data_IF_767809188457
#
_entry.id   IF_767809188457
#
_cell.length_a   1.000
_cell.length_b   1.000
_cell.length_c   1.000
_cell.angle_alpha   90.00
_cell.angle_beta   90.00
_cell.angle_gamma   90.00
#
_symmetry.space_group_name_H-M   'P 1'
#
loop_
_entity.id
_entity.type
_entity.pdbx_description
1 polymer ?
#
# COMPACT_ATOMS: atom_id res chain seq x y z
N UNK A 1 23.11 3.98 13.58
CA UNK A 1 22.32 3.09 15.14
C UNK A 1 21.76 1.71 14.27
N UNK A 2 20.89 0.66 14.62
CA UNK A 2 21.60 -0.83 14.07
C UNK A 2 19.83 -1.53 14.44
N UNK A 3 19.31 -1.53 13.11
CA UNK A 3 18.13 -2.00 13.12
C UNK A 3 17.73 -3.51 12.03
N UNK A 4 16.90 -4.04 12.39
CA UNK A 4 16.85 -5.53 12.00
C UNK A 4 15.40 -5.56 10.76
N UNK A 5 15.55 -5.90 9.80
CA UNK A 5 14.13 -5.72 8.90
C UNK A 5 13.90 -7.23 8.39
N UNK A 6 12.49 -7.78 8.54
CA UNK A 6 12.57 -8.71 7.64
C UNK A 6 11.63 -8.23 6.38
N UNK A 7 12.65 -9.06 5.95
CA UNK A 7 12.77 -8.93 4.16
C UNK A 7 11.67 -10.40 3.80
N UNK A 8 10.49 -9.80 2.70
CA UNK A 8 9.81 -10.81 1.94
C UNK A 8 9.46 -10.27 0.57
N UNK A 9 10.76 -11.49 -0.29
CA UNK A 9 10.37 -10.89 -1.65
C UNK A 9 9.38 -11.52 -1.83
N UNK A 10 8.67 -12.07 -2.01
CA UNK A 10 7.40 -12.66 -2.45
C UNK A 10 7.40 -13.56 -3.76
N UNK A 11 6.51 -13.12 -4.69
CA UNK A 11 6.17 -13.58 -5.66
C UNK A 11 6.15 -12.43 -6.87
N UNK A 12 6.66 -13.23 -8.45
CA UNK A 12 6.56 -12.34 -9.53
C UNK A 12 7.25 -11.30 -9.54
N UNK A 13 7.15 -10.22 -9.68
CA UNK A 13 8.01 -8.76 -9.49
C UNK A 13 8.61 -8.86 -8.47
N UNK A 14 7.91 -9.29 -7.38
CA UNK A 14 8.21 -9.07 -5.46
C UNK A 14 10.13 -9.08 -5.84
N UNK A 15 10.53 -9.88 -6.01
CA UNK A 15 12.16 -10.58 -5.62
C UNK A 15 12.74 -9.07 -6.83
N UNK A 16 12.67 -9.19 -7.38
CA UNK A 16 13.19 -7.21 -8.46
C UNK A 16 13.38 -6.30 -7.89
N UNK A 17 12.17 -6.24 -7.43
CA UNK A 17 11.49 -4.63 -6.98
C UNK A 17 12.23 -4.81 -5.48
N UNK A 18 12.06 -5.69 -4.77
CA UNK A 18 12.87 -5.53 -3.12
C UNK A 18 14.34 -5.19 -3.17
N UNK A 19 14.93 -6.20 -4.27
CA UNK A 19 16.20 -6.44 -4.41
C UNK A 19 16.68 -4.44 -4.48
N UNK A 20 15.95 -3.63 -5.86
CA UNK A 20 16.67 -2.28 -5.80
C UNK A 20 15.93 -1.61 -4.55
N UNK A 21 14.75 -1.65 -3.96
CA UNK A 21 14.49 -0.82 -2.53
C UNK A 21 15.36 -1.37 -1.42
N UNK A 22 16.27 -2.40 -1.44
CA UNK A 22 17.49 -2.69 -0.64
C UNK A 22 18.52 -2.24 -1.00
N UNK A 23 19.19 -2.07 -2.72
CA UNK A 23 20.24 -1.33 -2.92
C UNK A 23 20.03 0.11 -2.47
N UNK A 24 19.18 1.01 -2.22
CA UNK A 24 18.82 2.29 -1.86
C UNK A 24 19.04 2.00 -0.13
N UNK A 25 17.97 1.46 0.52
CA UNK A 25 18.73 1.31 1.35
C UNK A 25 19.88 0.92 2.17
N UNK A 26 20.73 0.43 1.67
CA UNK A 26 22.39 -0.08 1.88
C UNK A 26 22.73 1.36 1.61
N UNK A 27 22.67 1.99 0.47
CA UNK A 27 22.79 3.45 0.17
C UNK A 27 23.01 4.64 1.46
N UNK A 28 21.53 4.63 1.99
CA UNK A 28 21.42 4.98 3.12
C UNK A 28 22.24 4.41 4.33
N UNK A 29 22.40 3.73 4.34
CA UNK A 29 23.23 3.09 5.86
C UNK A 29 24.31 3.54 5.20
N UNK A 30 25.10 3.45 4.22
CA UNK A 30 26.49 4.14 4.00
C UNK A 30 26.89 5.27 4.27
N UNK A 31 25.87 6.38 3.85
CA UNK A 31 25.57 7.56 4.04
C UNK A 31 24.99 8.56 4.93
N UNK A 32 24.43 7.56 6.02
CA UNK A 32 23.82 8.09 7.30
C UNK A 32 24.82 7.30 8.64
N UNK A 33 25.78 6.14 8.37
CA UNK A 33 26.03 5.19 9.14
C UNK A 33 25.30 4.39 10.01
N UNK A 34 24.40 4.13 9.28
CA UNK A 34 23.18 3.30 10.00
C UNK A 34 23.79 1.48 9.41
N UNK A 35 23.23 0.74 10.32
CA UNK A 35 23.78 -1.01 9.94
C UNK A 35 22.25 -1.60 10.13
N UNK A 36 21.68 -1.82 8.76
CA UNK A 36 20.49 -2.88 8.11
C UNK A 36 21.01 -4.48 8.21
N UNK A 37 20.09 -4.99 9.47
CA UNK A 37 20.51 -6.42 9.27
C UNK A 37 19.28 -7.21 8.31
N UNK A 38 19.24 -7.68 7.36
CA UNK A 38 18.35 -8.41 6.69
C UNK A 38 17.77 -9.83 7.34
N UNK A 39 17.09 -10.03 7.54
CA UNK A 39 16.01 -11.71 7.68
C UNK A 39 15.43 -11.95 6.96
N UNK A 40 15.44 -12.89 5.58
CA UNK A 40 14.29 -13.37 4.52
C UNK A 40 13.64 -14.09 4.87
N UNK A 41 12.57 -13.92 4.73
CA UNK A 41 11.18 -14.89 5.03
C UNK A 41 10.34 -14.55 3.38
N UNK A 42 10.04 -16.68 3.53
CA UNK A 42 9.30 -16.85 2.97
C UNK A 42 7.64 -16.71 2.96
N UNK A 43 6.49 -16.30 1.74
CA UNK A 43 5.40 -15.67 2.37
C UNK A 43 4.79 -16.30 0.30
N UNK A 44 3.39 -16.28 0.98
CA UNK A 44 2.50 -16.35 -0.82
C UNK A 44 3.20 -17.76 -1.74
N UNK A 45 3.22 -17.57 -2.87
CA UNK A 45 3.87 -18.94 -4.12
C UNK A 45 5.17 -19.35 -3.57
N UNK A 46 5.90 -18.31 -3.21
CA UNK A 46 6.96 -18.79 -2.73
C UNK A 46 7.65 -19.70 -1.02
N UNK A 47 6.51 -19.59 -0.75
CA UNK A 47 6.51 -19.98 0.43
C UNK A 47 5.61 -21.70 0.64
N UNK A 48 4.71 -21.56 -0.36
CA UNK A 48 4.34 -22.87 -0.92
C UNK A 48 4.60 -23.54 -1.68
N UNK A 49 5.73 -23.26 -2.26
CA UNK A 49 6.87 -23.94 -3.07
C UNK A 49 7.60 -24.75 -2.14
N UNK A 50 8.09 -24.20 -1.23
CA UNK A 50 9.19 -24.78 -0.45
C UNK A 50 8.59 -25.57 0.81
N UNK A 51 7.30 -25.11 1.28
CA UNK A 51 6.97 -25.39 2.63
C UNK A 51 5.07 -25.95 2.73
N UNK A 52 4.74 -25.67 0.89
CA UNK A 52 3.19 -26.24 1.42
C UNK A 52 2.30 -25.57 1.98
N UNK A 53 2.60 -24.41 2.30
CA UNK A 53 1.17 -23.27 2.87
C UNK A 53 2.38 -22.06 3.08
N UNK A 54 1.02 -21.27 2.84
CA UNK A 54 1.78 -19.97 2.35
C UNK A 54 2.43 -18.76 3.36
N UNK A 55 2.01 -19.35 4.45
CA UNK A 55 2.66 -18.92 5.52
C UNK A 55 3.25 -19.91 6.94
N UNK A 56 4.37 -19.81 7.12
CA UNK A 56 4.95 -20.58 8.45
C UNK A 56 5.02 -19.81 9.38
N UNK A 57 4.94 -20.53 10.68
CA UNK A 57 4.79 -20.04 11.99
C UNK A 57 6.72 -19.22 12.43
N UNK A 58 7.57 -19.96 11.71
CA UNK A 58 8.59 -19.48 11.71
C UNK A 58 8.96 -17.92 11.06
N UNK A 59 7.90 -17.82 9.76
CA UNK A 59 8.14 -16.54 9.07
C UNK A 59 7.32 -15.56 9.77
N UNK A 60 5.83 -15.98 10.59
CA UNK A 60 5.74 -14.51 11.70
C UNK A 60 6.09 -14.78 12.56
N UNK A 61 7.48 -15.41 12.89
CA UNK A 61 8.59 -15.29 14.75
C UNK A 61 9.29 -14.35 13.61
N UNK A 62 10.28 -14.33 12.97
CA UNK A 62 11.17 -13.53 12.31
C UNK A 62 10.67 -12.30 11.81
N UNK A 63 9.46 -12.47 11.55
CA UNK A 63 8.67 -10.85 10.93
C UNK A 63 8.27 -9.84 12.41
N UNK A 64 7.62 -10.56 13.74
CA UNK A 64 7.60 -9.69 15.35
C UNK A 64 8.94 -9.59 15.67
N UNK A 65 10.07 -9.97 15.61
CA UNK A 65 11.48 -10.07 15.93
C UNK A 65 12.13 -8.82 15.21
N UNK A 66 11.98 -8.69 14.16
CA UNK A 66 12.36 -7.53 13.58
C UNK A 66 11.69 -5.81 13.80
N UNK A 67 12.47 -4.68 13.35
CA UNK A 67 11.67 -3.45 13.89
C UNK A 67 10.79 -3.27 12.39
N UNK A 68 11.26 -3.79 11.11
CA UNK A 68 10.21 -3.19 10.32
C UNK A 68 10.27 -4.47 9.28
N UNK A 69 8.99 -4.55 8.69
CA UNK A 69 9.31 -5.86 7.70
C UNK A 69 8.66 -4.79 6.00
N UNK A 70 10.06 -5.34 5.27
CA UNK A 70 9.80 -4.59 3.84
C UNK A 70 9.39 -6.26 2.81
N UNK A 71 8.27 -5.89 2.26
CA UNK A 71 7.96 -6.62 1.63
C UNK A 71 7.83 -6.34 -0.25
N UNK A 72 7.66 -7.39 -1.16
CA UNK A 72 7.59 -7.46 -2.43
C UNK A 72 5.96 -7.57 -2.77
N UNK A 73 5.97 -8.35 -3.56
CA UNK A 73 4.35 -8.85 -4.24
C UNK A 73 3.88 -9.91 -3.78
N UNK A 74 2.84 -10.35 -3.50
CA UNK A 74 2.14 -11.69 -3.33
C UNK A 74 1.41 -11.80 -4.17
N UNK A 75 0.95 -13.16 -5.34
CA UNK A 75 0.10 -13.92 -5.80
C UNK A 75 0.77 -14.36 -7.20
N UNK A 76 -0.30 -15.06 -8.13
CA UNK A 76 0.28 -15.70 -9.62
C UNK A 76 -1.10 -15.00 -9.97
N UNK A 77 -0.52 -15.79 -11.42
CA UNK A 77 -1.31 -15.74 -12.63
C UNK A 77 -2.81 -16.50 -12.30
N UNK A 78 -4.15 -16.17 -11.72
CA UNK A 78 -5.07 -17.15 -11.94
C UNK A 78 -5.39 -18.17 -12.56
N UNK A 79 -5.01 -18.04 -14.00
CA UNK A 79 -4.97 -18.98 -14.51
C UNK A 79 -3.69 -20.32 -14.78
N UNK A 80 -2.96 -19.22 -14.80
CA UNK A 80 -1.68 -20.48 -15.45
C UNK A 80 -1.09 -20.93 -13.56
N UNK A 81 -0.76 -20.28 -12.99
CA UNK A 81 -0.49 -20.88 -11.53
C UNK A 81 -0.91 -22.09 -10.88
N UNK A 82 -0.17 -22.54 -10.51
CA UNK A 82 -0.78 -23.98 -9.62
C UNK A 82 -1.64 -23.66 -8.79
N UNK A 83 -0.56 -22.55 -7.77
CA UNK A 83 -1.44 -22.06 -6.96
C UNK A 83 -2.96 -21.78 -6.22
N UNK A 84 -3.49 -21.55 -7.74
CA UNK A 84 -5.15 -21.43 -7.52
C UNK A 84 -5.56 -22.61 -7.48
N UNK A 85 -5.60 -24.23 -8.01
CA UNK A 85 -6.23 -24.88 -8.14
C UNK A 85 -6.15 -25.40 -6.11
N UNK A 86 -5.18 -24.53 -5.16
CA UNK A 86 -5.66 -25.45 -4.45
C UNK A 86 -6.78 -24.48 -3.43
N UNK A 87 -7.06 -24.84 -2.44
CA UNK A 87 -8.25 -24.58 -1.37
C UNK A 87 -7.70 -23.15 -1.51
N UNK A 88 -9.28 -21.81 -1.60
CA UNK A 88 -9.02 -20.80 -0.92
C UNK A 88 -7.69 -20.63 0.33
N UNK A 89 -8.29 -21.22 1.37
CA UNK A 89 -7.50 -20.95 2.37
C UNK A 89 -5.74 -21.55 2.61
N UNK A 90 -5.43 -22.32 1.17
CA UNK A 90 -4.13 -22.12 0.58
C UNK A 90 -2.97 -21.44 -0.09
N UNK A 91 -3.96 -20.43 -0.51
CA UNK A 91 -3.12 -19.47 -1.90
C UNK A 91 -2.40 -18.17 -1.26
N UNK A 92 -1.99 -18.41 -2.06
CA UNK A 92 -0.50 -16.98 -1.43
C UNK A 92 -1.52 -15.48 -0.73
N UNK A 93 -2.73 -15.17 -1.03
CA UNK A 93 -3.69 -13.73 -0.69
C UNK A 93 -3.79 -14.61 1.05
N UNK A 94 -4.11 -15.83 1.05
CA UNK A 94 -4.30 -16.19 2.57
C UNK A 94 -2.98 -16.17 3.46
N UNK A 95 -1.72 -16.10 2.83
CA UNK A 95 -0.71 -16.00 3.40
C UNK A 95 -0.42 -14.20 4.08
N UNK A 96 -1.05 -13.69 2.88
CA UNK A 96 -0.94 -11.99 2.92
C UNK A 96 -1.70 -11.26 4.36
N UNK A 97 -3.16 -11.74 4.35
CA UNK A 97 -3.95 -11.83 5.08
C UNK A 97 -3.67 -11.97 6.45
N UNK A 98 -3.08 -13.51 6.29
CA UNK A 98 -3.16 -14.30 8.10
C UNK A 98 -1.75 -13.37 8.53
N UNK A 99 -0.46 -12.99 8.01
CA UNK A 99 0.43 -12.07 8.04
C UNK A 99 0.38 -10.75 8.77
N UNK A 100 -0.42 -10.17 8.01
CA UNK A 100 -1.28 -9.05 8.57
C UNK A 100 -2.40 -8.70 9.87
N UNK A 101 -2.92 -10.10 9.84
CA UNK A 101 -3.78 -10.01 11.27
C UNK A 101 -2.69 -10.61 12.26
N UNK A 102 -1.66 -11.72 12.07
CA UNK A 102 -0.81 -12.06 13.04
C UNK A 102 0.33 -10.33 13.40
N UNK A 103 0.48 -10.00 12.88
CA UNK A 103 0.92 -8.57 13.00
C UNK A 103 -0.07 -7.11 13.44
N UNK A 104 -1.36 -7.45 13.58
CA UNK A 104 -2.14 -6.85 14.24
C UNK A 104 -1.72 -5.55 13.57
N UNK A 105 -1.62 -5.09 12.04
CA UNK A 105 -1.43 -4.21 11.15
C UNK A 105 -3.07 -3.93 10.33
N UNK A 106 -3.53 -3.05 11.45
CA UNK A 106 -4.80 -2.38 11.16
C UNK A 106 -4.93 -0.97 10.46
N UNK A 107 -3.77 -0.59 10.29
CA UNK A 107 -4.24 1.30 9.61
C UNK A 107 -3.30 0.66 7.88
N UNK A 108 -3.89 1.00 7.16
CA UNK A 108 -2.81 1.25 5.14
C UNK A 108 -2.97 2.53 4.91
N UNK A 109 -1.49 3.05 4.91
CA UNK A 109 -1.24 4.13 4.58
C UNK A 109 -1.26 4.00 3.01
N UNK A 110 -2.06 4.68 2.24
CA UNK A 110 -1.66 4.91 0.98
C UNK A 110 -1.49 5.99 0.07
N UNK A 111 -0.74 6.69 0.55
CA UNK A 111 -0.14 8.00 -0.36
C UNK A 111 -0.68 7.85 -1.82
N UNK A 112 -1.10 9.02 -2.45
CA UNK A 112 -1.60 9.38 -3.87
C UNK A 112 -0.95 10.77 -3.97
N UNK A 113 0.23 11.18 -4.47
CA UNK A 113 0.96 12.56 -4.93
C UNK A 113 1.38 11.98 -6.17
N UNK A 114 0.87 13.15 -7.34
CA UNK A 114 1.22 13.63 -8.09
C UNK A 114 2.25 14.52 -8.61
N UNK A 115 3.50 13.47 -8.71
CA UNK A 115 4.79 13.96 -9.38
C UNK A 115 4.55 15.09 -10.30
N UNK A 116 5.09 16.24 -10.33
CA UNK A 116 4.66 17.24 -11.12
C UNK A 116 5.70 16.38 -13.38
N UNK A 117 6.84 15.94 -12.98
CA UNK A 117 7.94 15.12 -13.88
C UNK A 117 6.84 14.25 -14.35
N UNK A 118 5.35 13.86 -13.81
CA UNK A 118 4.37 12.43 -14.62
C UNK A 118 3.27 13.49 -14.67
N UNK A 119 3.17 14.47 -15.11
CA UNK A 119 1.83 15.02 -15.49
C UNK A 119 1.13 14.79 -16.78
N UNK A 120 2.24 14.45 -17.49
CA UNK A 120 1.95 13.94 -19.24
C UNK A 120 1.31 12.32 -18.72
N UNK A 121 1.63 11.37 -17.93
CA UNK A 121 1.92 10.12 -17.92
C UNK A 121 -0.40 10.10 -17.14
N UNK A 122 -0.50 11.21 -16.50
CA UNK A 122 -1.46 11.41 -15.68
C UNK A 122 -2.87 11.23 -16.64
N UNK A 123 -3.43 10.41 -16.68
CA UNK A 123 -4.93 10.41 -17.66
C UNK A 123 -5.67 11.52 -17.42
N UNK A 124 -5.63 12.18 -16.63
CA UNK A 124 -6.96 13.56 -16.06
C UNK A 124 -6.18 14.36 -16.76
N UNK A 125 -7.28 15.46 -17.21
CA UNK A 125 -7.04 16.49 -18.17
C UNK A 125 -6.20 17.85 -17.28
N UNK A 126 -5.01 18.44 -17.66
CA UNK A 126 -4.53 19.39 -16.77
C UNK A 126 -5.14 20.58 -16.22
N UNK A 127 -6.33 20.93 -16.84
CA UNK A 127 -7.22 21.70 -16.46
C UNK A 127 -8.12 21.49 -14.82
N UNK A 128 -8.18 20.15 -15.19
CA UNK A 128 -8.67 19.22 -13.77
C UNK A 128 -7.74 19.34 -12.81
N UNK A 129 -6.31 18.71 -13.05
CA UNK A 129 -5.08 18.74 -12.31
C UNK A 129 -4.41 19.80 -11.50
N UNK A 130 -5.01 21.45 -12.54
CA UNK A 130 -4.73 22.19 -12.18
C UNK A 130 -3.31 22.51 -11.46
N UNK A 131 -2.75 23.69 -11.42
CA UNK A 131 -1.06 24.11 -11.35
C UNK A 131 -0.17 23.45 -10.05
N UNK A 132 -1.28 23.34 -9.21
CA UNK A 132 -0.61 22.41 -8.27
C UNK A 132 -0.47 20.89 -7.83
N UNK A 133 -1.08 20.18 -9.14
CA UNK A 133 -1.27 18.71 -9.17
C UNK A 133 -2.04 18.59 -7.51
N UNK A 134 -1.96 17.36 -7.02
CA UNK A 134 -2.67 16.86 -5.93
C UNK A 134 -1.64 16.10 -5.32
N UNK A 135 -2.09 16.17 -3.61
CA UNK A 135 -1.28 15.17 -2.86
C UNK A 135 -2.51 14.59 -1.81
N UNK A 136 -2.78 13.39 -1.84
CA UNK A 136 -3.87 12.99 -1.04
C UNK A 136 -3.45 11.42 -0.47
N UNK A 137 -3.47 11.26 0.68
CA UNK A 137 -3.44 9.97 1.51
C UNK A 137 -4.90 9.59 2.05
N UNK A 138 -4.39 7.72 1.14
CA UNK A 138 -5.89 7.15 1.86
C UNK A 138 -5.69 6.13 2.67
N UNK A 139 -6.34 6.34 4.05
CA UNK A 139 -6.19 5.71 5.52
C UNK A 139 -7.27 4.61 5.23
N UNK A 140 -6.95 3.03 5.31
CA UNK A 140 -7.48 2.54 5.08
C UNK A 140 -7.69 1.23 6.00
N UNK A 141 -8.76 1.10 7.18
CA UNK A 141 -8.89 -0.16 7.96
C UNK A 141 -8.47 -1.31 7.18
N UNK A 142 -7.71 -2.25 7.62
CA UNK A 142 -6.88 -3.03 6.80
C UNK A 142 -7.08 -4.62 7.31
N UNK A 143 -7.87 -5.03 8.80
CA UNK A 143 -7.97 -5.93 9.58
C UNK A 143 -9.23 -6.50 9.67
N UNK A 144 -10.35 -5.62 9.55
CA UNK A 144 -11.71 -5.92 9.56
C UNK A 144 -12.48 -6.12 8.54
N UNK A 145 -13.87 -5.60 8.04
CA UNK A 145 -14.91 -5.42 7.14
C UNK A 145 -15.04 -6.99 6.56
N UNK A 146 -15.40 -6.61 5.49
CA UNK A 146 -15.85 -7.74 4.23
C UNK A 146 -14.74 -8.87 4.14
N UNK A 147 -12.93 -8.37 4.03
CA UNK A 147 -11.97 -9.32 3.94
C UNK A 147 -12.04 -10.25 5.03
N UNK A 148 -12.34 -10.13 6.40
CA UNK A 148 -11.78 -10.82 7.69
C UNK A 148 -13.23 -11.33 7.96
N UNK A 149 -14.38 -11.01 7.13
CA UNK A 149 -15.65 -11.60 8.19
C UNK A 149 -16.15 -13.26 7.72
N UNK A 150 -17.11 -13.60 8.39
CA UNK A 150 -17.35 -14.60 8.54
C UNK A 150 -18.04 -15.28 6.34
N UNK A 151 -17.69 -16.38 5.52
CA UNK A 151 -18.32 -16.66 4.72
C UNK A 151 -17.85 -17.92 4.71
N UNK A 152 -19.26 -18.22 3.69
CA UNK A 152 -19.53 -19.60 3.23
C UNK A 152 -20.45 -19.82 1.64
N UNK A 153 -20.56 -21.40 1.35
CA UNK A 153 -20.90 -21.16 0.48
C UNK A 153 -22.00 -22.29 0.88
N UNK A 154 -23.21 -21.87 0.45
CA UNK A 154 -24.62 -23.16 1.32
C UNK A 154 -25.42 -23.46 -0.08
N UNK A 155 -26.11 -24.51 -0.09
CA UNK A 155 -26.68 -25.55 -1.01
C UNK A 155 -28.18 -25.14 -0.34
N UNK A 156 -29.31 -24.32 -1.13
CA UNK A 156 -30.70 -24.38 -0.75
C UNK A 156 -31.40 -24.79 -1.74
N UNK A 157 -32.08 -25.71 -2.02
CA UNK A 157 -33.48 -26.46 -3.01
C UNK A 157 -32.55 -26.55 -4.04
N UNK A 158 -31.07 -27.20 -4.27
CA UNK A 158 -30.60 -27.34 -4.75
C UNK A 158 -29.67 -26.23 -5.92
N UNK A 159 -29.62 -24.82 -5.65
CA UNK A 159 -29.09 -24.09 -5.59
C UNK A 159 -28.30 -23.51 -5.09
N UNK A 160 -26.48 -23.16 -5.49
CA UNK A 160 -25.80 -22.55 -4.64
C UNK A 160 -26.22 -21.01 -4.57
N UNK A 161 -25.42 -20.86 -2.91
CA UNK A 161 -25.71 -19.37 -2.36
C UNK A 161 -24.60 -19.19 -1.83
N UNK A 162 -23.60 -18.07 -2.02
CA UNK A 162 -22.42 -17.38 -1.11
C UNK A 162 -22.80 -16.40 -0.66
N UNK A 163 -22.04 -16.57 0.28
CA UNK A 163 -22.14 -15.31 1.58
C UNK A 163 -21.00 -14.61 2.03
N UNK A 164 -20.74 -13.58 2.07
CA UNK A 164 -19.88 -12.84 2.69
C UNK A 164 -20.00 -11.62 3.76
N UNK A 165 -19.79 -11.80 4.67
CA UNK A 165 -20.31 -10.52 5.48
C UNK A 165 -19.31 -9.44 6.12
N UNK A 166 -19.83 -8.26 5.87
CA UNK A 166 -19.20 -7.20 6.35
C UNK A 166 -19.68 -6.68 7.64
N UNK A 167 -18.58 -6.89 8.61
CA UNK A 167 -18.57 -6.30 10.02
C UNK A 167 -17.74 -5.11 10.65
N UNK A 168 -17.80 -4.44 10.97
CA UNK A 168 -17.45 -3.59 11.87
C UNK A 168 -17.90 -3.27 13.60
N UNK A 169 -17.14 -3.32 14.29
CA UNK A 169 -17.24 -2.99 15.44
C UNK A 169 -16.56 -1.30 15.78
N UNK A 170 -16.40 -0.49 17.04
CA UNK A 170 -16.73 0.58 17.62
C UNK A 170 -15.31 1.05 17.73
N UNK A 171 -14.39 0.00 18.29
CA UNK A 171 -13.04 -0.34 18.53
C UNK A 171 -12.32 -0.06 17.17
N UNK A 172 -12.77 -0.75 16.25
CA UNK A 172 -11.94 -0.91 15.19
C UNK A 172 -11.85 0.26 13.98
N UNK A 173 -13.23 0.79 14.25
CA UNK A 173 -13.43 2.15 13.51
C UNK A 173 -13.08 3.31 13.96
N UNK A 174 -12.84 3.26 15.90
CA UNK A 174 -12.05 3.99 16.31
C UNK A 174 -10.57 4.14 16.30
N UNK A 175 -10.03 3.42 16.54
CA UNK A 175 -8.51 3.29 15.97
C UNK A 175 -8.34 3.77 14.86
N UNK A 176 -8.87 3.20 13.47
CA UNK A 176 -8.45 3.94 12.31
C UNK A 176 -8.82 5.45 12.22
N UNK A 177 -9.89 5.72 12.45
CA UNK A 177 -10.80 7.16 12.96
C UNK A 177 -9.33 8.39 13.49
N UNK A 178 -9.21 7.42 14.43
CA UNK A 178 -7.69 8.49 14.94
C UNK A 178 -6.64 8.42 14.55
N UNK A 179 -5.68 7.42 13.61
CA UNK A 179 -4.66 7.31 13.03
C UNK A 179 -4.80 8.25 11.77
N UNK A 180 -6.28 8.34 11.11
CA UNK A 180 -6.42 9.42 9.95
C UNK A 180 -6.40 10.98 10.57
N UNK A 181 -6.97 11.15 11.74
CA UNK A 181 -7.03 12.32 12.52
C UNK A 181 -5.63 12.96 12.92
N UNK A 182 -4.44 12.03 13.09
CA UNK A 182 -3.37 12.11 13.77
C UNK A 182 -2.82 12.74 12.46
N UNK A 183 -2.58 12.14 11.20
CA UNK A 183 -1.84 12.38 9.68
C UNK A 183 -1.27 14.12 10.01
N UNK A 184 -1.94 15.00 10.33
CA UNK A 184 -1.37 15.83 10.71
C UNK A 184 -0.97 16.97 9.46
N UNK A 185 -1.86 16.86 8.15
CA UNK A 185 -1.67 17.27 6.58
C UNK A 185 -2.62 18.52 6.87
N UNK A 186 -3.21 18.84 5.99
CA UNK A 186 -3.55 20.08 5.63
C UNK A 186 -4.94 20.66 6.21
N UNK A 187 -5.49 19.59 7.16
CA UNK A 187 -6.22 19.64 8.17
C UNK A 187 -8.09 18.89 7.48
N UNK A 188 -8.08 18.79 6.81
CA UNK A 188 -9.28 17.85 6.07
C UNK A 188 -9.08 16.36 5.98
N UNK A 189 -10.41 15.80 7.14
CA UNK A 189 -10.67 14.30 6.39
C UNK A 189 -12.29 14.21 5.75
N UNK A 190 -11.58 13.51 4.68
CA UNK A 190 -13.08 13.18 4.10
C UNK A 190 -13.34 11.38 4.37
N UNK A 191 -14.09 11.36 5.03
CA UNK A 191 -15.03 9.52 6.24
C UNK A 191 -15.35 9.02 4.68
N UNK A 192 -15.30 8.21 4.11
CA UNK A 192 -16.02 7.38 2.63
C UNK A 192 -16.63 6.48 3.55
N UNK A 193 -17.81 6.46 3.29
CA UNK A 193 -18.97 5.24 3.59
C UNK A 193 -20.12 4.96 2.80
N UNK A 194 -20.77 4.31 2.87
CA UNK A 194 -22.00 4.03 2.28
C UNK A 194 -23.18 3.86 3.48
N UNK A 195 -23.19 4.91 3.96
CA UNK A 195 -23.92 5.03 5.33
C UNK A 195 -25.88 5.08 4.66
N UNK A 196 -26.38 5.63 3.16
CA UNK A 196 -27.57 5.56 2.87
C UNK A 196 -27.93 3.82 2.60
N UNK A 197 -27.44 3.15 2.87
CA UNK A 197 -27.54 1.39 2.68
C UNK A 197 -27.29 0.81 3.50
N UNK A 198 -25.94 0.57 4.17
CA UNK A 198 -25.40 -0.19 5.29
C UNK A 198 -25.06 0.34 6.54
N UNK A 199 -25.86 -0.76 7.56
CA UNK A 199 -25.82 -0.62 9.06
C UNK A 199 -24.53 -0.18 9.36
N UNK A 200 -23.30 -0.90 9.20
CA UNK A 200 -21.70 -0.70 9.06
C UNK A 200 -21.29 0.41 8.71
N UNK A 201 -21.92 1.24 7.56
CA UNK A 201 -21.20 2.63 7.35
C UNK A 201 -22.18 3.79 8.66
N UNK A 202 -22.97 3.16 8.55
CA UNK A 202 -23.87 4.16 10.02
C UNK A 202 -22.97 4.38 11.10
N UNK A 203 -22.72 3.40 11.48
CA UNK A 203 -21.95 2.84 12.59
C UNK A 203 -20.77 3.63 12.56
N UNK A 204 -20.23 3.37 11.45
CA UNK A 204 -18.42 3.93 11.13
C UNK A 204 -18.80 5.55 11.11
N UNK A 205 -19.86 5.99 10.56
CA UNK A 205 -19.93 7.41 10.45
C UNK A 205 -20.27 8.31 11.78
N UNK A 206 -21.03 7.31 12.51
CA UNK A 206 -20.81 7.35 14.15
C UNK A 206 -20.21 7.73 14.87
N UNK A 207 -19.03 6.91 14.95
CA UNK A 207 -17.83 6.50 15.75
C UNK A 207 -17.14 7.67 15.28
N UNK A 208 -16.60 7.75 13.55
CA UNK A 208 -15.56 9.26 13.07
C UNK A 208 -16.46 10.23 13.90
N UNK A 209 -17.42 11.00 13.71
CA UNK A 209 -17.84 11.96 14.49
C UNK A 209 -17.37 12.25 15.57
N UNK A 210 -18.17 10.80 16.47
CA UNK A 210 -17.09 10.92 18.60
C UNK A 210 -15.42 11.14 18.05
N UNK A 211 -14.63 10.93 16.96
CA UNK A 211 -13.52 11.15 17.68
C UNK A 211 -13.24 12.25 16.43
N UNK A 212 -13.84 12.82 16.18
CA UNK A 212 -13.18 13.96 15.39
C UNK A 212 -13.74 15.60 15.94
N UNK A 213 -14.67 15.46 17.31
CA UNK A 213 -15.15 16.08 18.38
C UNK A 213 -13.53 16.59 19.07
N UNK A 214 -12.81 15.26 19.20
CA UNK A 214 -11.31 15.47 19.79
C UNK A 214 -10.40 16.52 19.07
N UNK A 215 -10.65 16.33 17.74
CA UNK A 215 -9.68 17.37 16.61
C UNK A 215 -10.72 18.47 16.23
N UNK A 216 -10.16 19.59 16.75
CA UNK A 216 -11.10 20.56 16.51
C UNK A 216 -10.50 21.09 15.03
N UNK A 217 -9.59 21.35 14.91
CA UNK A 217 -8.70 21.61 13.96
C UNK A 217 -8.84 21.49 12.75
N UNK A 218 -9.77 19.70 12.51
CA UNK A 218 -9.67 19.07 11.17
C UNK A 218 -11.17 19.41 11.04
N UNK A 219 -11.29 19.37 9.82
CA UNK A 219 -12.50 19.72 9.27
C UNK A 219 -12.65 18.46 8.79
N UNK A 220 -13.78 17.76 8.89
CA UNK A 220 -14.62 16.55 9.10
C UNK A 220 -15.43 16.71 7.36
N UNK A 221 -15.32 15.72 6.75
CA UNK A 221 -16.73 15.54 5.42
C UNK A 221 -16.96 14.23 5.61
N UNK A 222 -18.34 14.14 5.48
CA UNK A 222 -18.57 12.73 5.46
C UNK A 222 -18.90 12.69 3.60
N UNK A 223 -18.29 11.20 2.73
CA UNK A 223 -18.86 11.23 1.27
C UNK A 223 -19.16 10.02 1.12
N UNK A 224 -20.36 9.73 0.22
CA UNK A 224 -20.88 8.43 -0.20
C UNK A 224 -19.35 7.58 -0.95
N UNK A 225 -18.99 6.31 -1.00
CA UNK A 225 -18.00 5.66 -1.67
C UNK A 225 -17.92 5.79 -3.21
N UNK A 226 -19.42 5.79 -3.84
CA UNK A 226 -20.41 6.31 -5.38
C UNK A 226 -19.63 7.49 -5.40
N UNK A 227 -19.39 8.93 -4.82
CA UNK A 227 -19.65 9.81 -4.90
C UNK A 227 -17.96 9.53 -5.06
N UNK A 228 -17.41 9.51 -3.91
CA UNK A 228 -16.01 9.62 -3.98
C UNK A 228 -14.91 9.22 -5.26
N UNK A 229 -15.55 8.10 -5.61
CA UNK A 229 -15.08 7.46 -6.98
C UNK A 229 -14.80 8.59 -8.30
N UNK A 230 -16.57 8.95 -8.09
CA UNK A 230 -16.78 9.99 -9.32
C UNK A 230 -15.48 11.46 -9.00
N UNK A 231 -15.51 11.53 -7.88
CA UNK A 231 -14.42 12.54 -7.25
C UNK A 231 -13.28 12.66 -7.54
N UNK A 232 -12.92 11.61 -7.17
CA UNK A 232 -11.17 11.21 -7.51
C UNK A 232 -10.66 11.94 -8.86
N UNK A 233 -11.56 11.08 -10.01
CA UNK A 233 -11.43 11.77 -11.09
C UNK A 233 -12.05 12.98 -11.79
N UNK A 234 -13.07 13.71 -11.12
CA UNK A 234 -13.36 15.08 -11.16
C UNK A 234 -12.59 15.94 -10.79
N UNK A 235 -12.14 15.78 -9.48
CA UNK A 235 -11.33 16.93 -8.72
C UNK A 235 -10.82 16.29 -7.54
N UNK A 236 -9.45 15.33 -7.69
CA UNK A 236 -8.37 15.20 -7.00
C UNK A 236 -8.19 16.13 -5.80
N UNK A 237 -7.92 17.61 -6.39
CA UNK A 237 -7.22 18.05 -5.17
C UNK A 237 -7.98 18.43 -4.39
N UNK A 238 -9.63 18.34 -4.04
CA UNK A 238 -10.02 18.75 -2.76
C UNK A 238 -9.88 17.63 -2.34
N UNK A 239 -9.02 16.40 -2.46
CA UNK A 239 -8.75 15.90 -0.77
C UNK A 239 -7.68 15.99 -0.23
N UNK A 240 -7.80 15.67 1.02
CA UNK A 240 -6.44 15.41 2.12
C UNK A 240 -5.92 13.91 2.60
N UNK A 241 -6.95 14.09 3.12
CA UNK A 241 -7.07 12.61 3.82
C UNK A 241 -8.80 12.06 3.32
N UNK A 242 -8.32 10.94 2.97
CA UNK A 242 -8.99 9.75 3.17
C UNK A 242 -9.62 8.53 3.85
N UNK A 243 -10.41 8.60 4.88
CA UNK A 243 -10.35 7.73 5.92
C UNK A 243 -11.93 6.82 5.49
N UNK A 244 -11.21 5.62 5.25
CA UNK A 244 -12.65 4.46 4.94
C UNK A 244 -12.11 2.89 5.21
N UNK A 245 -13.27 2.42 5.05
CA UNK A 245 -13.19 1.04 5.34
C UNK A 245 -12.49 -0.18 4.32
N UNK A 246 -12.23 -0.93 4.80
CA UNK A 246 -11.00 -1.94 4.24
C UNK A 246 -11.62 -2.54 2.39
N UNK A 247 -12.74 -2.95 2.07
CA UNK A 247 -12.92 -3.16 0.68
C UNK A 247 -12.79 -1.77 0.05
N UNK A 248 -13.73 -0.73 0.15
CA UNK A 248 -13.72 0.54 -0.33
C UNK A 248 -12.05 1.53 -0.42
N UNK A 249 -11.42 1.32 0.51
CA UNK A 249 -9.96 1.86 0.54
C UNK A 249 -9.21 0.91 -0.67
N UNK A 250 -9.45 -0.43 -0.48
CA UNK A 250 -8.87 -1.14 -2.00
C UNK A 250 -8.89 -0.62 -3.13
N UNK A 251 -10.42 -0.37 -3.49
CA UNK A 251 -10.91 0.33 -4.86
C UNK A 251 -10.52 1.37 -4.97
N UNK A 252 -10.42 2.66 -3.99
CA UNK A 252 -10.08 3.56 -4.18
C UNK A 252 -8.79 4.10 -4.06
N UNK A 253 -8.10 3.03 -3.16
CA UNK A 253 -6.64 3.27 -3.50
C UNK A 253 -5.98 3.30 -5.04
N UNK A 254 -6.75 2.05 -5.32
CA UNK A 254 -5.95 1.58 -6.78
C UNK A 254 -6.76 2.84 -8.08
N UNK A 255 -7.92 3.36 -7.52
CA UNK A 255 -8.22 4.30 -8.62
C UNK A 255 -7.16 5.23 -8.42
N UNK A 256 -7.11 5.66 -6.91
CA UNK A 256 -6.22 7.01 -7.27
C UNK A 256 -5.11 6.78 -7.69
N UNK A 257 -4.12 5.92 -7.43
CA UNK A 257 -3.12 5.57 -8.03
C UNK A 257 -3.25 5.91 -10.10
N UNK A 258 -4.45 5.12 -10.42
CA UNK A 258 -4.30 5.36 -11.52
C UNK A 258 -4.12 6.64 -12.19
N UNK A 259 -4.86 7.72 -11.25
CA UNK A 259 -4.86 9.17 -11.50
C UNK A 259 -3.67 9.91 -11.19
N UNK A 260 -2.81 9.37 -10.50
CA UNK A 260 -1.03 9.50 -10.66
C UNK A 260 -0.37 9.50 -11.19
N UNK A 261 -0.87 8.40 -12.37
CA UNK A 261 -0.64 8.08 -13.78
C UNK A 261 0.09 6.15 -13.74
N UNK A 262 0.54 6.24 -12.51
CA UNK A 262 0.99 4.41 -12.59
C UNK A 262 0.66 4.08 -11.35
N UNK A 263 0.17 2.54 -10.53
CA UNK A 263 0.13 1.68 -9.82
C UNK A 263 1.70 1.46 -9.58
N UNK A 264 2.60 1.37 -10.32
CA UNK A 264 3.90 1.51 -9.75
C UNK A 264 4.80 2.58 -9.16
N UNK A 265 3.47 3.54 -8.98
CA UNK A 265 4.08 4.55 -7.92
C UNK A 265 3.62 4.72 -6.93
N UNK A 266 2.59 4.21 -6.25
CA UNK A 266 1.82 3.73 -5.04
C UNK A 266 2.26 2.93 -4.22
N UNK A 267 3.49 3.77 -2.95
CA UNK A 267 3.62 3.45 -2.02
C UNK A 267 2.59 2.69 -0.79
N UNK A 268 2.87 2.02 0.23
CA UNK A 268 2.17 1.87 1.04
C UNK A 268 2.53 1.19 2.59
N UNK A 269 1.41 1.89 3.50
CA UNK A 269 2.66 1.22 4.84
C UNK A 269 1.14 0.71 5.77
N UNK A 270 1.36 -0.77 6.13
CA UNK A 270 0.51 -1.17 7.08
C UNK A 270 0.85 -1.18 8.36
N UNK A 271 0.20 -0.46 9.49
CA UNK A 271 1.05 0.02 11.11
C UNK A 271 0.48 -0.86 11.74
N UNK A 272 0.68 -1.36 12.67
CA UNK A 272 -0.01 -1.12 14.26
C UNK A 272 -0.18 -0.26 15.15
N UNK A 273 -0.88 -0.37 16.26
CA UNK A 273 -1.10 0.28 17.81
C UNK A 273 0.36 1.35 17.56
N UNK A 274 2.13 0.54 17.43
CA UNK A 274 3.00 1.13 17.82
C UNK A 274 3.85 1.62 16.61
N UNK A 275 4.66 1.66 16.60
CA UNK A 275 5.94 2.00 15.66
C UNK A 275 6.08 0.76 14.04
N UNK A 276 5.35 -0.23 14.69
CA UNK A 276 5.81 -1.81 13.73
C UNK A 276 5.37 -1.56 12.81
N UNK A 277 5.59 -1.86 11.78
CA UNK A 277 4.55 -1.71 10.37
C UNK A 277 5.76 -2.59 9.04
N UNK A 278 4.63 -3.10 8.48
CA UNK A 278 4.84 -4.15 7.40
C UNK A 278 4.70 -2.96 5.82
N UNK A 279 5.42 -2.73 5.15
CA UNK A 279 5.74 -1.61 3.75
C UNK A 279 5.94 -3.07 2.50
N UNK A 280 5.45 -2.49 1.77
CA UNK A 280 4.43 -3.01 0.26
C UNK A 280 4.29 -2.11 -0.60
N UNK A 281 4.61 -2.17 -1.77
CA UNK A 281 4.44 -1.51 -2.90
C UNK A 281 2.51 -2.00 -2.98
N UNK A 282 1.86 -1.07 -3.75
CA UNK A 282 0.20 -1.73 -3.86
C UNK A 282 -0.12 -2.27 -4.92
N UNK A 283 0.86 -2.57 -5.74
CA UNK A 283 -0.04 -3.04 -6.90
C UNK A 283 0.94 -5.14 -6.96
N UNK A 284 0.28 -5.80 -7.76
CA UNK A 284 0.27 -7.07 -7.59
C UNK A 284 2.31 -7.27 -8.10
N UNK A 285 2.09 -8.68 -8.26
CA UNK A 285 2.99 -9.74 -8.62
C UNK A 285 3.08 -9.41 -9.98
N UNK A 286 2.54 -9.06 -11.09
CA UNK A 286 2.31 -8.87 -12.53
C UNK A 286 3.50 -9.95 -12.83
N UNK A 287 2.99 -11.91 -12.65
CA UNK A 287 3.57 -12.53 -13.38
C UNK A 287 3.97 -12.79 -14.89
N UNK A 288 3.62 -11.53 -15.95
CA UNK A 288 3.68 -11.67 -17.39
C UNK A 288 5.21 -10.58 -17.35
N UNK A 289 5.48 -9.91 -16.64
CA UNK A 289 6.78 -9.50 -16.86
C UNK A 289 8.02 -9.54 -15.52
N UNK A 290 7.57 -10.44 -14.67
CA UNK A 290 8.33 -11.46 -14.14
C UNK A 290 10.11 -11.67 -14.40
N UNK A 291 10.82 -11.16 -14.16
CA UNK A 291 12.39 -11.54 -14.84
C UNK A 291 12.17 -10.91 -15.76
N UNK A 292 11.72 -9.70 -16.08
CA UNK A 292 12.17 -9.08 -17.55
C UNK A 292 12.85 -7.58 -17.55
N UNK A 293 13.15 -7.83 -15.87
CA UNK A 293 13.55 -6.27 -16.18
C UNK A 293 12.94 -4.82 -16.33
N UNK A 294 11.80 -5.04 -16.08
CA UNK A 294 10.46 -3.94 -17.15
C UNK A 294 9.68 -3.64 -15.56
N UNK A 295 9.45 -3.67 -14.59
CA UNK A 295 8.71 -3.58 -13.14
C UNK A 295 8.90 -2.27 -12.77
N UNK A 296 8.57 -1.53 -12.77
CA UNK A 296 8.74 -0.13 -11.71
C UNK A 296 9.06 0.13 -10.30
N UNK A 297 10.30 0.13 -9.71
CA UNK A 297 10.77 -0.39 -8.78
C UNK A 297 10.24 0.79 -7.55
N UNK A 298 9.88 1.77 -7.81
CA UNK A 298 9.68 3.60 -7.50
C UNK A 298 8.63 2.78 -6.11
N UNK A 299 7.51 2.58 -6.37
CA UNK A 299 6.57 2.29 -5.22
C UNK A 299 6.91 1.36 -4.09
N UNK A 300 7.77 0.17 -4.37
CA UNK A 300 8.62 -0.24 -3.53
C UNK A 300 10.34 0.33 -2.36
N UNK A 301 10.92 1.55 -3.75
CA UNK A 301 11.36 2.10 -2.80
C UNK A 301 11.18 3.30 -2.08
N UNK A 302 9.32 4.06 -2.12
CA UNK A 302 8.90 4.89 -1.53
C UNK A 302 7.66 4.10 -0.34
N UNK A 303 8.11 2.90 -0.42
CA UNK A 303 7.55 2.13 0.79
C UNK A 303 8.98 1.72 1.94
N UNK A 304 10.02 1.61 1.43
CA UNK A 304 11.08 1.66 2.29
C UNK A 304 11.26 3.11 2.84
N UNK A 305 11.33 4.26 2.26
CA UNK A 305 10.95 5.59 2.57
C UNK A 305 9.84 5.72 3.50
N UNK A 306 8.73 5.03 3.78
CA UNK A 306 7.71 5.12 4.71
C UNK A 306 8.30 4.49 5.58
N UNK A 307 9.36 2.93 5.36
CA UNK A 307 9.77 2.44 6.30
C UNK A 307 10.38 3.18 7.30
N UNK A 308 11.67 4.04 6.81
CA UNK A 308 12.44 4.78 7.31
C UNK A 308 11.59 5.95 7.91
N UNK A 309 10.59 6.36 7.98
CA UNK A 309 9.63 7.74 8.68
C UNK A 309 8.96 7.22 9.58
N UNK A 310 8.34 6.14 9.56
CA UNK A 310 7.36 5.87 10.53
C UNK A 310 7.33 4.22 11.35
N UNK A 311 8.55 3.90 10.87
CA UNK A 311 8.97 2.48 11.75
C UNK A 311 10.22 3.11 12.76
N UNK A 312 11.16 3.51 11.47
CA UNK A 312 12.41 3.78 12.54
C UNK A 312 12.98 5.50 12.43
N UNK A 313 11.95 5.95 12.77
CA UNK A 313 11.81 7.55 12.92
C UNK A 313 13.73 8.12 12.62
N UNK A 314 13.36 7.95 11.23
CA UNK A 314 14.68 8.45 10.09
C UNK A 314 14.25 8.87 9.07
N UNK A 315 13.60 10.63 9.54
CA UNK A 315 13.06 11.51 8.78
C UNK A 315 13.72 12.08 7.39
N UNK A 316 15.26 12.11 7.84
CA UNK A 316 15.77 12.87 6.94
C UNK A 316 16.43 12.01 6.34
N UNK A 317 16.72 10.87 6.14
CA UNK A 317 16.82 9.28 5.39
C UNK A 317 15.30 9.33 4.28
N UNK A 318 14.39 9.16 5.33
CA UNK A 318 13.13 8.81 4.28
C UNK A 318 13.33 9.97 3.31
N UNK A 319 13.16 11.57 3.46
CA UNK A 319 13.24 12.60 2.72
C UNK A 319 14.35 12.52 1.69
N UNK A 320 15.76 12.19 1.87
CA UNK A 320 16.52 11.73 0.94
C UNK A 320 16.33 11.14 -0.27
N UNK A 321 15.64 9.95 0.48
CA UNK A 321 14.93 8.66 -0.70
C UNK A 321 14.00 9.40 -1.44
N UNK A 322 12.69 10.10 -1.02
CA UNK A 322 12.08 11.05 -1.74
C UNK A 322 12.63 11.65 -3.04
N UNK A 323 13.82 12.68 -2.05
CA UNK A 323 14.31 13.53 -2.93
C UNK A 323 15.25 12.77 -4.19
N UNK A 324 15.45 11.21 -3.82
CA UNK A 324 16.74 10.86 -4.92
C UNK A 324 15.43 10.50 -6.15
N UNK A 325 14.21 9.77 -5.74
CA UNK A 325 12.99 9.54 -7.20
C UNK A 325 12.95 10.88 -7.57
N UNK A 326 12.28 12.31 -7.10
CA UNK A 326 12.17 13.03 -7.76
C UNK A 326 13.32 13.46 -8.61
N UNK A 327 14.79 13.71 -8.24
CA UNK A 327 15.46 13.92 -8.89
C UNK A 327 15.62 13.14 -10.33
N UNK A 328 15.66 11.74 -9.99
CA UNK A 328 15.80 10.76 -11.12
C UNK A 328 14.46 10.99 -11.99
N UNK A 329 13.19 11.39 -11.96
CA UNK A 329 12.11 11.78 -12.78
C UNK A 329 12.45 12.72 -13.05
N UNK A 330 13.10 14.16 -12.32
CA UNK A 330 13.46 15.48 -13.08
C UNK A 330 14.64 15.22 -14.64
N UNK A 331 15.53 14.44 -14.71
CA UNK A 331 16.67 13.97 -14.99
C UNK A 331 15.88 13.49 -16.01
N UNK A 332 15.05 12.91 -16.45
CA UNK A 332 13.80 12.14 -17.35
C UNK A 332 14.16 11.23 -17.53
N UNK A 333 14.59 10.21 -16.70
CA UNK A 333 14.59 8.63 -16.64
C UNK A 333 13.34 8.06 -16.16
N UNK A 334 12.92 7.00 -17.25
CA UNK A 334 11.22 6.77 -17.18
C UNK A 334 11.42 4.95 -17.18
N UNK A 335 10.18 4.51 -16.12
CA UNK A 335 10.15 2.90 -16.86
C UNK A 335 9.09 2.83 -17.77
N UNK A 336 8.75 1.99 -18.26
CA UNK A 336 7.54 1.83 -19.27
C UNK A 336 6.31 2.09 -19.07
N UNK A 337 6.06 1.83 -17.79
CA UNK A 337 4.53 2.41 -17.28
C UNK A 337 4.26 3.98 -17.00
N UNK A 338 5.59 4.79 -17.07
CA UNK A 338 5.49 5.94 -17.07
C UNK A 338 6.07 6.78 -17.86
N UNK A 339 5.91 6.19 -19.18
CA UNK A 339 6.85 6.71 -20.22
C UNK A 339 6.58 8.03 -20.74
N UNK A 340 7.13 9.06 -21.33
CA UNK A 340 6.27 10.29 -21.68
C UNK A 340 7.31 10.39 -22.89
N UNK A 341 6.96 11.28 -23.91
CA UNK A 341 7.83 11.86 -25.14
C UNK A 341 9.17 12.55 -24.24
N UNK A 342 10.32 12.56 -25.26
CA UNK A 342 11.74 13.23 -24.68
C UNK A 342 12.26 12.51 -23.29
N UNK A 343 11.60 11.47 -22.84
CA UNK A 343 12.11 10.40 -21.54
C UNK A 343 13.02 9.62 -22.40
N UNK A 344 13.71 9.43 -21.14
CA UNK A 344 15.09 7.79 -21.18
C UNK A 344 14.43 6.93 -20.69
N UNK A 345 14.25 5.58 -21.51
CA UNK A 345 13.43 4.36 -21.10
C UNK A 345 15.27 3.76 -20.17
N UNK A 346 14.52 3.15 -18.53
CA UNK A 346 15.04 2.59 -18.57
C UNK A 346 14.33 1.13 -17.80
N UNK A 347 14.94 0.60 -17.38
CA UNK A 347 14.64 -0.94 -16.72
C UNK A 347 14.58 -1.21 -14.99
N UNK A 348 14.16 -1.86 -14.50
CA UNK A 348 13.94 -2.26 -13.28
C UNK A 348 15.39 -1.92 -11.87
N UNK A 349 16.38 -2.36 -12.63
CA UNK A 349 17.40 -2.37 -12.35
C UNK A 349 18.40 -1.49 -12.57
N UNK A 350 18.10 -0.47 -13.55
CA UNK A 350 18.93 0.74 -13.76
C UNK A 350 18.32 1.74 -13.09
N UNK A 351 16.60 1.80 -12.93
CA UNK A 351 16.02 2.94 -11.76
C UNK A 351 16.65 2.47 -10.93
N UNK A 352 16.99 1.64 -10.06
CA UNK A 352 17.18 1.41 -8.69
C UNK A 352 18.79 1.48 -8.25
N UNK A 353 19.80 1.19 -9.64
CA UNK A 353 20.73 2.51 -9.93
C UNK A 353 20.69 3.57 -9.60
N UNK A 354 20.18 4.17 -10.18
CA UNK A 354 19.95 5.69 -10.52
C UNK A 354 19.50 6.44 -9.27
N UNK A 355 18.38 5.87 -8.59
CA UNK A 355 17.79 6.63 -7.40
C UNK A 355 19.12 6.34 -6.32
N UNK A 356 19.56 5.32 -6.10
CA UNK A 356 20.52 4.87 -5.12
C UNK A 356 21.98 6.09 -5.46
N UNK A 357 22.27 6.22 -5.97
CA UNK A 357 23.48 7.00 -6.85
C UNK A 357 22.74 8.70 -6.41
N UNK A 358 21.64 8.80 -6.34
CA UNK A 358 21.11 10.23 -6.39
C UNK A 358 20.87 10.58 -4.62
N UNK A 359 20.92 9.33 -3.92
CA UNK A 359 20.83 9.39 -2.45
C UNK A 359 22.19 10.24 -1.93
#
# INVERSE_FOLDING_TARGET
>A
MEYRIALIPGDGIGPEIVSEAKKVLDKVCEKYHHTFTYSEVLLGGASIDVHGVPLTEEAIATAKSSDAVLMGSIGGDAKTSPWYKLEPSKRPEAGLLAIRKALNLFANLRPAYLYKELEEACPIKKEVIGENGFDMIIVRELTGGLYFGERKTIEEDGVKKAIDTLSYNENEIRRIAVKAFDMKRKKKVTSVDKANVLDSSRLWRKVVEEVAADYPEVTLEHMLVDNCAMQLVHDPAQFDVILTENMFGDILSDEASMVTGSIGMLSSASLNETKFGLYEPSHGSAPDIAGQNKANPIATILSAAMMLRYSLNLDEEADAVEAAVQKVLTDGYRTGDIMSDGCKAVGTKEMGDLIAAAV
#
